data_IF_953422387457
#
_entry.id   IF_953422387457
#
_cell.length_a   1.000
_cell.length_b   1.000
_cell.length_c   1.000
_cell.angle_alpha   90.00
_cell.angle_beta   90.00
_cell.angle_gamma   90.00
#
_symmetry.space_group_name_H-M   'P 1'
#
loop_
_entity.id
_entity.type
_entity.pdbx_description
1 polymer ?
#
# COMPACT_ATOMS: atom_id res chain seq x y z
N UNK A 1 36.53 0.99 -18.47
CA UNK A 1 35.45 0.90 -17.20
C UNK A 1 35.20 0.13 -16.78
N UNK A 2 34.64 0.04 -15.23
CA UNK A 2 34.40 -1.48 -14.35
C UNK A 2 33.40 -1.29 -14.30
N UNK A 3 32.04 -2.47 -14.77
CA UNK A 3 30.78 -2.85 -14.11
C UNK A 3 30.33 -3.82 -13.04
N UNK A 4 29.76 -3.68 -12.18
CA UNK A 4 29.43 -4.59 -11.36
C UNK A 4 27.81 -4.38 -11.20
N UNK A 5 27.32 -5.27 -11.24
CA UNK A 5 25.97 -5.72 -10.84
C UNK A 5 25.99 -5.63 -9.33
N UNK A 6 24.87 -4.51 -9.13
CA UNK A 6 24.17 -3.91 -7.62
C UNK A 6 23.17 -4.57 -7.07
N UNK A 7 23.04 -4.11 -5.58
CA UNK A 7 21.41 -4.12 -4.86
C UNK A 7 20.90 -4.49 -4.96
N UNK A 8 19.68 -4.69 -5.32
CA UNK A 8 18.71 -6.17 -5.13
C UNK A 8 18.46 -7.08 -6.12
N UNK A 9 19.23 -7.04 -7.37
CA UNK A 9 19.82 -8.20 -7.94
C UNK A 9 21.02 -9.10 -7.22
N UNK A 10 22.09 -8.44 -6.90
CA UNK A 10 22.73 -9.30 -6.17
C UNK A 10 21.92 -10.14 -5.13
N UNK A 11 22.00 -8.91 -3.89
CA UNK A 11 20.50 -9.70 -2.91
C UNK A 11 20.22 -10.82 -3.00
N UNK A 12 18.74 -10.67 -4.40
CA UNK A 12 18.22 -11.76 -4.67
C UNK A 12 18.84 -13.15 -4.91
N UNK A 13 19.59 -12.99 -5.85
CA UNK A 13 20.84 -14.06 -6.18
C UNK A 13 21.47 -14.69 -5.14
N UNK A 14 21.56 -13.52 -4.22
CA UNK A 14 22.21 -14.42 -2.95
C UNK A 14 21.31 -15.23 -1.84
N UNK A 15 20.00 -14.48 -1.67
CA UNK A 15 18.92 -15.44 -1.30
C UNK A 15 18.05 -16.53 -2.37
N UNK A 16 19.04 -17.18 -3.34
CA UNK A 16 18.26 -18.20 -4.06
C UNK A 16 16.87 -17.60 -4.60
N UNK A 17 16.43 -16.41 -4.74
CA UNK A 17 15.35 -15.33 -5.36
C UNK A 17 15.68 -15.41 -7.05
N UNK A 18 14.70 -15.21 -7.93
CA UNK A 18 14.55 -15.25 -8.94
C UNK A 18 14.69 -13.34 -9.10
N UNK A 19 15.13 -12.92 -9.93
CA UNK A 19 15.69 -11.47 -9.91
C UNK A 19 15.38 -11.25 -11.48
N UNK A 20 14.60 -10.30 -12.10
CA UNK A 20 14.54 -9.57 -13.03
C UNK A 20 15.15 -8.56 -13.62
N UNK A 21 14.82 -7.69 -12.64
CA UNK A 21 15.90 -5.88 -12.50
C UNK A 21 17.13 -6.12 -12.59
N UNK A 22 17.76 -5.70 -13.17
CA UNK A 22 19.24 -5.77 -12.97
C UNK A 22 20.04 -3.94 -12.97
N UNK A 23 20.89 -3.54 -12.21
CA UNK A 23 21.28 -2.37 -11.57
C UNK A 23 22.47 -2.83 -11.84
N UNK A 24 23.63 -1.67 -12.84
CA UNK A 24 24.30 -1.86 -12.42
C UNK A 24 25.41 -0.30 -12.56
N UNK A 25 26.31 -0.83 -11.24
CA UNK A 25 27.73 0.47 -11.29
C UNK A 25 28.63 0.19 -12.35
N UNK A 26 28.94 1.79 -12.80
CA UNK A 26 29.89 2.03 -13.90
C UNK A 26 31.20 2.68 -12.83
N UNK A 27 32.22 1.82 -12.88
CA UNK A 27 33.30 2.85 -11.69
C UNK A 27 34.63 2.96 -12.87
N UNK A 28 34.80 4.13 -13.00
CA UNK A 28 36.03 4.71 -14.19
C UNK A 28 35.46 5.13 -15.44
N UNK A 29 34.21 5.53 -15.48
CA UNK A 29 33.82 6.02 -17.14
C UNK A 29 33.20 7.56 -16.79
N UNK A 30 33.17 8.73 -17.96
CA UNK A 30 32.47 9.63 -17.91
C UNK A 30 31.48 9.33 -18.24
N UNK A 31 30.38 10.37 -18.65
CA UNK A 31 29.16 10.50 -19.34
C UNK A 31 29.40 10.35 -20.81
N UNK A 32 30.47 10.96 -21.14
CA UNK A 32 31.17 10.91 -22.79
C UNK A 32 31.44 9.88 -23.28
N UNK A 33 32.11 9.05 -22.36
CA UNK A 33 32.78 8.03 -22.42
C UNK A 33 31.05 6.36 -22.89
N UNK A 34 30.03 6.87 -21.83
CA UNK A 34 29.34 6.06 -21.93
C UNK A 34 28.68 6.04 -23.17
N UNK A 35 28.22 7.27 -23.63
CA UNK A 35 27.70 7.70 -25.43
C UNK A 35 28.37 7.90 -25.92
N UNK A 36 29.58 7.62 -26.13
CA UNK A 36 30.84 7.19 -27.05
C UNK A 36 30.59 5.62 -27.37
N UNK A 37 30.34 4.63 -26.08
CA UNK A 37 30.03 3.33 -25.93
C UNK A 37 28.78 2.96 -26.99
N UNK A 38 27.54 4.30 -26.95
CA UNK A 38 26.12 4.02 -27.25
C UNK A 38 25.28 3.63 -26.37
N UNK A 39 25.32 3.90 -24.94
CA UNK A 39 24.65 4.07 -24.09
C UNK A 39 23.78 5.12 -24.71
N UNK A 40 22.24 4.94 -23.86
CA UNK A 40 21.31 6.11 -23.77
C UNK A 40 21.43 6.42 -22.31
N UNK A 41 20.89 8.02 -22.28
CA UNK A 41 21.13 9.08 -20.82
C UNK A 41 19.06 8.55 -20.89
N UNK A 42 18.91 8.15 -19.43
CA UNK A 42 17.75 8.53 -19.24
C UNK A 42 17.92 9.30 -17.25
N UNK A 43 16.76 9.83 -18.11
CA UNK A 43 16.54 11.10 -16.40
C UNK A 43 16.79 12.28 -17.10
N UNK A 44 16.94 13.61 -16.20
CA UNK A 44 17.61 14.52 -16.13
C UNK A 44 18.31 15.13 -15.61
N UNK A 45 18.21 14.15 -13.92
CA UNK A 45 18.85 14.95 -12.77
C UNK A 45 20.50 13.83 -12.39
N UNK A 46 20.26 12.54 -13.30
CA UNK A 46 21.28 11.83 -12.66
C UNK A 46 21.68 11.14 -13.98
N UNK A 47 23.67 10.83 -14.63
CA UNK A 47 23.55 9.94 -15.20
C UNK A 47 23.80 8.66 -15.31
N UNK A 48 22.38 7.70 -15.24
CA UNK A 48 21.50 6.41 -15.34
C UNK A 48 21.63 6.29 -17.44
N UNK A 49 22.34 5.47 -17.51
CA UNK A 49 21.99 4.70 -19.09
C UNK A 49 21.36 3.32 -19.22
N UNK A 50 20.55 3.47 -20.04
CA UNK A 50 20.02 2.43 -20.86
C UNK A 50 21.27 1.56 -21.64
N UNK A 51 21.65 0.14 -20.85
CA UNK A 51 22.72 -0.58 -22.54
C UNK A 51 22.10 -0.38 -23.76
N UNK A 52 23.18 -0.46 -25.18
CA UNK A 52 22.23 -0.22 -26.27
C UNK A 52 21.56 -1.43 -26.54
N UNK A 53 22.23 -2.79 -26.00
CA UNK A 53 21.49 -4.20 -26.77
C UNK A 53 20.63 -4.45 -25.35
N UNK A 54 20.82 -4.78 -24.26
CA UNK A 54 19.81 -5.23 -23.05
C UNK A 54 18.80 -4.38 -22.86
N UNK A 55 19.14 -3.08 -22.72
CA UNK A 55 17.77 -2.06 -22.08
C UNK A 55 18.50 -2.37 -20.73
N UNK A 56 19.29 -2.86 -20.33
CA UNK A 56 19.48 -2.52 -18.33
C UNK A 56 19.80 -1.29 -18.20
N UNK A 57 19.84 -1.37 -17.09
CA UNK A 57 20.04 0.51 -16.12
C UNK A 57 21.69 0.48 -15.96
N UNK A 58 22.47 1.28 -15.98
CA UNK A 58 23.64 1.01 -15.90
C UNK A 58 23.68 2.98 -15.20
N UNK A 59 23.94 3.13 -13.83
CA UNK A 59 24.49 4.30 -12.93
C UNK A 59 25.96 4.57 -13.31
N UNK A 60 26.60 5.73 -13.52
CA UNK A 60 28.18 6.14 -12.90
C UNK A 60 28.14 6.22 -11.41
N UNK A 61 29.17 5.39 -10.93
CA UNK A 61 29.28 5.75 -9.59
C UNK A 61 29.75 7.32 -9.19
N UNK A 62 29.10 7.72 -7.80
CA UNK A 62 29.13 8.91 -7.55
C UNK A 62 29.03 9.31 -5.56
N UNK A 63 29.26 10.34 -5.56
CA UNK A 63 29.52 11.19 -4.19
C UNK A 63 28.17 12.38 -4.46
N UNK A 64 27.76 12.09 -2.95
CA UNK A 64 26.32 12.90 -2.94
C UNK A 64 26.58 13.95 -1.98
N UNK A 65 26.49 15.39 -2.30
CA UNK A 65 26.89 15.90 -0.78
C UNK A 65 25.50 16.90 -0.69
N UNK A 66 24.87 16.93 0.47
CA UNK A 66 23.69 17.71 0.85
C UNK A 66 24.02 19.28 0.75
N UNK A 67 23.56 20.16 -0.05
CA UNK A 67 23.74 21.41 -0.33
C UNK A 67 22.62 22.14 -0.03
N UNK A 68 21.50 21.59 0.89
CA UNK A 68 20.19 22.45 1.67
C UNK A 68 19.22 21.66 2.09
N UNK A 69 18.34 21.96 2.67
CA UNK A 69 17.41 20.94 3.23
C UNK A 69 16.34 20.89 2.20
N UNK A 70 15.74 19.55 2.11
CA UNK A 70 14.93 19.07 0.54
C UNK A 70 15.65 18.27 -0.63
N UNK A 71 14.86 17.51 -0.96
CA UNK A 71 15.04 16.96 -2.27
C UNK A 71 16.11 17.67 -3.28
N UNK A 72 15.82 19.00 -3.46
CA UNK A 72 16.95 20.03 -4.41
C UNK A 72 17.84 20.29 -3.74
N UNK A 73 17.97 19.72 -2.56
CA UNK A 73 19.70 19.75 -1.83
C UNK A 73 20.94 19.01 -2.04
N UNK A 74 20.73 18.26 -3.69
CA UNK A 74 21.76 17.44 -3.71
C UNK A 74 22.76 17.65 -5.08
N UNK A 75 23.97 17.53 -4.66
CA UNK A 75 24.92 18.38 -6.04
C UNK A 75 25.54 16.92 -6.00
N UNK A 76 25.49 16.13 -7.09
CA UNK A 76 25.97 14.89 -7.52
C UNK A 76 27.21 15.31 -8.08
N UNK A 77 28.27 14.76 -7.54
CA UNK A 77 29.84 14.20 -8.15
C UNK A 77 29.95 13.04 -8.81
N UNK A 78 30.19 13.14 -10.00
CA UNK A 78 30.38 11.85 -10.98
C UNK A 78 31.69 12.12 -10.93
N UNK A 79 32.95 11.68 -10.54
CA UNK A 79 34.23 11.73 -11.25
C UNK A 79 34.49 10.43 -11.48
N UNK A 80 35.43 10.63 -12.38
CA UNK A 80 35.96 8.64 -12.58
C UNK A 80 36.89 8.48 -11.47
N UNK A 81 37.00 9.11 -10.44
CA UNK A 81 37.70 8.77 -8.82
C UNK A 81 37.05 8.25 -7.73
N UNK A 82 35.56 8.26 -8.13
CA UNK A 82 34.93 7.59 -7.41
C UNK A 82 34.60 6.22 -7.22
N UNK A 83 35.73 5.83 -6.33
CA UNK A 83 34.93 4.15 -5.89
C UNK A 83 33.95 3.70 -5.82
N UNK A 84 34.09 2.08 -6.00
CA UNK A 84 33.25 1.07 -5.95
C UNK A 84 32.53 1.20 -4.52
N UNK A 85 33.75 1.83 -3.74
CA UNK A 85 32.90 1.50 -2.19
C UNK A 85 32.63 2.78 -1.57
N UNK A 86 32.78 4.15 -2.28
CA UNK A 86 31.98 5.42 -2.02
C UNK A 86 30.93 5.49 -2.76
N UNK A 87 30.51 4.83 -3.50
CA UNK A 87 28.81 4.35 -3.93
C UNK A 87 28.40 3.35 -3.05
N UNK A 88 28.84 2.65 -3.09
CA UNK A 88 28.24 1.68 -2.26
C UNK A 88 27.91 2.18 -0.49
N UNK A 89 28.45 2.97 0.37
CA UNK A 89 28.21 3.73 1.76
C UNK A 89 26.81 4.72 1.55
N UNK A 90 26.46 4.93 0.38
CA UNK A 90 25.24 6.17 0.02
C UNK A 90 23.88 5.20 0.02
N UNK A 91 24.06 3.81 0.08
CA UNK A 91 22.78 3.20 -0.24
C UNK A 91 21.96 3.09 1.19
N UNK A 92 21.18 2.75 1.21
CA UNK A 92 20.04 2.27 2.34
C UNK A 92 20.27 0.93 3.58
N UNK A 93 20.12 0.20 2.65
CA UNK A 93 20.62 -0.98 3.48
C UNK A 93 22.03 -1.68 2.94
N UNK A 94 22.61 -2.71 4.26
CA UNK A 94 23.99 -3.26 4.01
C UNK A 94 23.63 -4.49 3.18
N UNK A 95 22.41 -5.09 2.91
CA UNK A 95 21.93 -6.12 1.98
C UNK A 95 21.78 -5.79 0.48
N UNK A 96 21.60 -4.54 0.42
CA UNK A 96 21.57 -3.57 -1.14
C UNK A 96 22.87 -3.21 -1.34
N UNK A 97 23.85 -3.14 -0.70
CA UNK A 97 25.34 -2.82 -0.25
C UNK A 97 26.27 -3.56 -0.81
N UNK A 98 26.20 -4.66 -1.43
CA UNK A 98 27.23 -5.36 -2.08
C UNK A 98 27.03 -5.29 -3.75
N UNK A 99 27.86 -5.66 -4.37
CA UNK A 99 28.54 -5.35 -5.72
C UNK A 99 28.70 -6.57 -6.34
N UNK A 100 28.52 -7.05 -7.37
CA UNK A 100 29.00 -8.42 -7.95
C UNK A 100 29.62 -8.19 -9.33
N UNK A 101 30.99 -8.70 -9.79
CA UNK A 101 31.85 -8.58 -10.88
C UNK A 101 31.43 -9.42 -12.10
N UNK A 102 31.93 -9.17 -13.27
CA UNK A 102 31.72 -10.19 -14.28
C UNK A 102 31.91 -11.71 -14.45
N UNK A 103 33.30 -12.16 -13.21
CA UNK A 103 33.52 -13.28 -12.66
C UNK A 103 32.97 -13.73 -11.67
N UNK A 104 31.87 -13.23 -10.77
CA UNK A 104 31.19 -13.55 -9.84
C UNK A 104 31.87 -13.01 -8.21
N UNK A 105 33.17 -12.19 -8.66
CA UNK A 105 32.94 -12.17 -7.27
C UNK A 105 32.74 -10.89 -6.77
N UNK A 106 32.42 -11.40 -5.20
CA UNK A 106 31.59 -10.47 -4.55
C UNK A 106 32.46 -9.23 -3.91
N UNK A 107 31.70 -8.18 -3.49
CA UNK A 107 32.23 -7.15 -3.28
C UNK A 107 31.31 -6.50 -2.24
N UNK A 108 31.86 -6.75 -0.41
CA UNK A 108 31.21 -6.06 0.57
C UNK A 108 31.27 -5.29 1.64
N UNK A 109 32.05 -4.27 1.22
CA UNK A 109 32.51 -3.33 2.33
C UNK A 109 31.96 -2.70 3.47
N UNK A 110 30.36 -3.59 3.40
CA UNK A 110 29.69 -2.63 5.13
C UNK A 110 28.59 -4.01 5.59
N UNK A 111 29.47 -5.81 5.21
CA UNK A 111 28.99 -6.91 5.81
C UNK A 111 27.74 -6.95 5.38
N UNK A 112 26.68 -6.68 4.12
CA UNK A 112 25.67 -7.18 3.93
C UNK A 112 25.35 -8.78 3.38
N UNK A 113 26.30 -9.43 3.29
CA UNK A 113 26.13 -11.01 3.17
C UNK A 113 26.03 -11.82 4.77
N UNK A 114 26.69 -11.27 5.97
CA UNK A 114 26.29 -11.50 7.37
C UNK A 114 25.32 -10.78 7.76
N UNK A 115 24.92 -9.87 7.22
CA UNK A 115 23.62 -9.24 7.66
C UNK A 115 22.35 -10.03 6.72
N UNK A 116 22.26 -10.54 5.57
CA UNK A 116 21.91 -11.36 4.78
C UNK A 116 21.50 -12.36 5.50
N UNK A 117 22.54 -13.53 5.99
CA UNK A 117 22.88 -14.41 6.64
C UNK A 117 22.04 -14.37 7.97
N UNK A 118 22.55 -13.61 8.97
CA UNK A 118 21.41 -13.41 9.94
C UNK A 118 20.23 -12.27 10.18
N UNK A 119 19.66 -12.29 8.71
CA UNK A 119 18.35 -11.68 8.64
C UNK A 119 18.37 -10.16 8.92
N UNK A 120 19.07 -9.89 9.16
CA UNK A 120 19.25 -8.25 9.64
C UNK A 120 18.89 -7.24 8.47
N UNK A 121 17.95 -6.14 8.52
CA UNK A 121 17.95 -4.68 7.66
C UNK A 121 18.95 -3.82 8.79
N UNK A 122 19.92 -3.78 8.50
CA UNK A 122 21.11 -2.56 9.33
C UNK A 122 21.21 -1.39 7.76
N UNK A 123 20.88 0.23 8.62
CA UNK A 123 21.65 0.93 7.36
C UNK A 123 22.90 0.69 7.05
N UNK A 124 23.78 1.17 6.24
CA UNK A 124 24.98 0.95 5.63
C UNK A 124 26.02 2.30 6.63
N UNK A 125 25.46 3.67 6.55
CA UNK A 125 26.21 4.62 7.38
C UNK A 125 25.36 5.73 7.92
N UNK A 126 25.89 6.46 8.15
CA UNK A 126 25.06 8.22 8.69
C UNK A 126 25.05 8.57 7.84
N UNK A 127 25.22 8.61 5.96
CA UNK A 127 24.26 8.59 4.83
C UNK A 127 22.89 8.80 5.26
N UNK A 128 22.17 7.59 5.77
CA UNK A 128 21.30 7.47 5.87
C UNK A 128 20.50 8.47 5.92
N UNK A 129 20.73 9.40 6.72
CA UNK A 129 19.94 10.49 7.37
C UNK A 129 19.46 11.78 6.23
N UNK A 130 20.77 11.39 5.24
CA UNK A 130 20.68 12.41 4.22
C UNK A 130 18.92 12.43 3.50
N UNK A 131 18.91 11.11 3.08
CA UNK A 131 17.56 11.25 2.33
C UNK A 131 16.23 10.32 3.38
N UNK A 132 15.21 11.66 4.41
CA UNK A 132 14.23 10.36 4.42
C UNK A 132 13.22 9.55 4.39
N UNK A 133 12.88 9.65 3.17
CA UNK A 133 12.41 8.83 2.43
C UNK A 133 12.83 7.11 2.68
N UNK A 134 14.27 6.91 3.11
CA UNK A 134 15.03 5.86 3.65
C UNK A 134 14.40 5.34 4.85
N UNK A 135 13.30 5.97 5.56
CA UNK A 135 12.46 5.52 6.76
C UNK A 135 11.36 4.34 6.19
N UNK A 136 10.57 5.31 5.25
CA UNK A 136 9.20 4.28 4.00
C UNK A 136 10.31 3.05 3.88
N UNK A 137 11.51 3.49 3.01
CA UNK A 137 11.86 2.11 2.27
C UNK A 137 12.19 0.84 3.05
N UNK A 138 13.09 1.04 4.43
CA UNK A 138 13.54 0.30 5.61
C UNK A 138 12.00 -0.44 5.72
N UNK A 139 10.99 0.01 6.27
CA UNK A 139 9.60 0.05 6.61
C UNK A 139 8.97 -1.01 5.19
N UNK A 140 9.38 -0.65 3.91
CA UNK A 140 8.84 -1.92 2.93
C UNK A 140 10.00 -3.07 2.69
N UNK A 141 10.82 -2.82 3.41
CA UNK A 141 12.10 -4.08 3.09
C UNK A 141 11.36 -4.82 4.54
N UNK A 142 10.98 -4.15 5.87
CA UNK A 142 10.71 -5.37 6.69
C UNK A 142 9.51 -5.92 6.50
N UNK A 143 8.42 -5.08 5.71
CA UNK A 143 7.15 -5.53 5.61
C UNK A 143 7.25 -7.08 3.83
N UNK A 144 8.10 -6.15 3.33
CA UNK A 144 8.87 -7.77 1.93
C UNK A 144 9.13 -8.48 2.84
N UNK A 145 10.49 -8.39 3.91
CA UNK A 145 10.94 -9.90 4.48
C UNK A 145 10.60 -10.21 5.59
N UNK A 146 9.72 -10.09 6.30
CA UNK A 146 8.95 -10.62 7.03
C UNK A 146 8.60 -12.12 7.15
N UNK A 147 8.20 -12.96 6.29
CA UNK A 147 7.70 -14.19 6.24
C UNK A 147 9.27 -15.03 6.34
N UNK A 148 10.62 -14.03 5.72
CA UNK A 148 11.36 -14.98 5.07
C UNK A 148 12.25 -14.74 7.06
N UNK A 149 11.41 -13.94 7.83
CA UNK A 149 12.66 -13.67 9.07
C UNK A 149 13.38 -12.22 9.43
N UNK A 150 13.28 -11.91 8.49
CA UNK A 150 14.14 -10.71 8.68
C UNK A 150 13.61 -9.65 9.39
N UNK A 151 14.40 -8.87 10.64
CA UNK A 151 14.31 -7.72 11.57
C UNK A 151 15.52 -6.90 11.25
N UNK A 152 14.82 -5.74 12.00
CA UNK A 152 15.54 -3.95 11.69
C UNK A 152 16.34 -4.21 12.67
N UNK A 153 17.74 -3.57 12.32
CA UNK A 153 18.62 -3.75 13.36
C UNK A 153 18.94 -2.39 15.16
N UNK A 154 18.82 -2.94 15.67
CA UNK A 154 18.47 -1.83 16.76
C UNK A 154 18.66 -0.06 16.65
N UNK A 155 20.07 -0.41 16.28
CA UNK A 155 20.72 0.88 15.90
C UNK A 155 20.20 1.70 14.26
N UNK A 156 19.29 0.75 13.85
CA UNK A 156 18.83 1.65 12.50
C UNK A 156 17.46 1.93 12.90
N UNK A 157 16.59 1.43 13.72
CA UNK A 157 15.62 1.41 14.60
C UNK A 157 15.98 3.09 15.25
N UNK A 158 16.83 3.19 15.70
CA UNK A 158 17.30 4.22 16.47
C UNK A 158 17.75 5.34 15.59
N UNK A 159 18.20 5.15 14.69
CA UNK A 159 18.50 5.92 13.55
C UNK A 159 16.78 6.67 13.05
N UNK A 160 16.11 5.79 12.73
CA UNK A 160 14.72 5.91 12.49
C UNK A 160 14.00 7.09 13.07
N UNK A 161 14.21 6.69 14.68
CA UNK A 161 13.04 7.83 15.65
C UNK A 161 14.17 9.36 15.78
N UNK A 162 15.20 9.03 15.35
CA UNK A 162 15.79 10.47 15.26
C UNK A 162 15.43 10.84 14.19
N UNK A 163 15.44 10.40 13.08
CA UNK A 163 15.07 10.99 11.65
C UNK A 163 13.66 11.23 11.75
N UNK A 164 13.05 10.68 12.49
CA UNK A 164 11.11 10.67 12.54
C UNK A 164 11.00 12.49 13.26
N UNK A 165 12.07 11.78 14.83
CA UNK A 165 11.77 13.48 15.74
C UNK A 165 12.76 14.59 14.78
N UNK A 166 13.44 15.07 14.36
CA UNK A 166 14.24 15.81 13.61
C UNK A 166 13.07 16.69 12.59
N UNK A 167 12.20 16.53 12.13
CA UNK A 167 11.30 16.95 11.30
C UNK A 167 11.98 17.00 10.03
N UNK A 168 12.71 15.97 9.40
CA UNK A 168 12.71 15.45 8.07
C UNK A 168 11.89 14.83 7.42
N UNK A 169 10.95 14.50 7.85
CA UNK A 169 10.06 13.44 7.28
C UNK A 169 8.94 14.40 6.90
N UNK A 170 8.69 15.57 7.29
CA UNK A 170 7.01 16.54 6.48
C UNK A 170 8.23 17.37 5.32
N UNK A 171 9.51 17.05 5.17
CA UNK A 171 9.98 17.23 3.93
C UNK A 171 10.01 16.76 2.48
N UNK A 172 9.36 15.90 3.29
CA UNK A 172 8.74 14.58 1.84
C UNK A 172 7.88 14.69 0.86
N UNK A 173 8.11 15.13 -0.31
CA UNK A 173 7.08 15.13 -1.69
C UNK A 173 6.14 14.14 -1.22
N UNK A 174 4.61 14.27 -1.36
CA UNK A 174 3.85 13.77 -0.88
C UNK A 174 3.52 12.16 -2.17
N UNK A 175 4.34 12.71 -3.18
CA UNK A 175 4.33 11.62 -4.26
C UNK A 175 5.29 10.77 -3.96
N UNK A 176 6.26 10.98 -3.38
CA UNK A 176 7.46 9.87 -2.80
C UNK A 176 6.98 9.17 -1.93
N UNK A 177 6.30 9.78 -0.95
CA UNK A 177 5.30 9.24 0.24
C UNK A 177 4.34 8.10 -0.50
N UNK A 178 3.60 8.15 -1.02
CA UNK A 178 2.75 7.72 -1.88
C UNK A 178 3.51 6.73 -2.95
N UNK A 179 3.96 6.64 -3.24
CA UNK A 179 5.07 5.88 -4.46
C UNK A 179 5.44 4.70 -3.97
N UNK A 180 6.51 4.75 -2.44
CA UNK A 180 6.65 3.70 -1.64
C UNK A 180 5.59 3.40 -0.63
N UNK A 181 4.60 4.05 -0.19
CA UNK A 181 3.57 3.59 0.08
C UNK A 181 2.66 2.25 -0.50
N UNK A 182 2.11 2.63 -1.71
CA UNK A 182 1.57 1.65 -2.53
C UNK A 182 1.86 1.02 -2.86
N UNK A 183 3.98 0.72 -3.24
CA UNK A 183 4.87 -0.73 -3.12
C UNK A 183 4.36 -1.36 -1.74
N UNK A 184 4.57 -0.69 -0.66
CA UNK A 184 4.99 -1.34 0.53
C UNK A 184 3.20 -2.18 0.78
N UNK A 185 2.24 -1.47 0.24
CA UNK A 185 0.79 -2.10 0.32
C UNK A 185 0.63 -3.37 -0.67
N UNK A 186 1.61 -3.40 -1.30
CA UNK A 186 1.71 -4.67 -2.45
C UNK A 186 2.25 -6.05 -1.68
N UNK A 187 3.07 -5.83 -0.76
CA UNK A 187 4.09 -6.63 -0.14
C UNK A 187 3.00 -7.46 0.54
N UNK A 188 3.96 -9.21 0.63
CA UNK A 188 2.70 -9.87 1.46
C UNK A 188 1.77 -9.57 2.91
N UNK A 189 3.43 -8.56 3.70
CA UNK A 189 2.71 -7.81 4.69
C UNK A 189 2.60 -6.94 4.89
N UNK A 190 1.82 -6.22 4.07
CA UNK A 190 1.85 -4.40 4.34
C UNK A 190 1.64 -3.95 5.49
N UNK A 191 0.78 -4.65 6.71
CA UNK A 191 0.80 -4.28 8.18
C UNK A 191 2.02 -3.76 8.69
N UNK A 192 2.94 -4.83 8.82
CA UNK A 192 4.49 -5.03 9.25
C UNK A 192 5.22 -3.33 8.79
N UNK A 193 4.52 -2.97 7.52
CA UNK A 193 4.95 -1.60 7.06
C UNK A 193 4.34 -0.90 7.91
N UNK A 194 3.11 -0.52 8.59
CA UNK A 194 2.51 0.56 9.35
C UNK A 194 3.26 0.38 10.75
N UNK A 195 3.12 -0.90 11.15
CA UNK A 195 3.44 -1.36 12.20
C UNK A 195 4.85 -0.84 12.55
N UNK A 196 6.10 -0.66 11.48
CA UNK A 196 7.33 -0.57 11.98
C UNK A 196 7.59 1.13 11.69
N UNK A 197 6.68 2.00 10.99
CA UNK A 197 6.54 3.66 11.10
C UNK A 197 5.97 3.80 12.70
N UNK A 198 4.91 3.00 13.01
CA UNK A 198 4.32 3.23 14.40
C UNK A 198 5.95 3.22 15.57
N UNK A 199 6.41 2.07 15.50
CA UNK A 199 7.53 1.73 16.28
C UNK A 199 9.02 3.03 16.30
N UNK A 200 9.12 3.38 14.95
CA UNK A 200 10.19 4.71 14.77
C UNK A 200 9.48 5.78 15.64
N UNK A 201 8.07 5.96 15.07
CA UNK A 201 7.43 7.09 15.69
C UNK A 201 7.20 8.03 14.11
N UNK A 202 7.24 7.49 12.98
CA UNK A 202 7.43 8.43 11.71
C UNK A 202 5.74 8.17 11.64
N UNK A 203 5.18 7.23 12.05
CA UNK A 203 3.21 6.74 11.47
C UNK A 203 2.97 8.07 11.86
N UNK A 204 2.80 8.97 12.80
CA UNK A 204 2.11 10.08 13.46
C UNK A 204 2.47 11.33 12.32
N UNK A 205 3.56 11.30 11.83
CA UNK A 205 4.21 12.72 11.02
C UNK A 205 3.45 12.17 9.39
N UNK A 206 3.99 10.87 9.07
CA UNK A 206 3.35 10.54 8.00
C UNK A 206 1.75 10.39 7.35
N UNK A 207 1.41 9.69 8.36
CA UNK A 207 0.17 8.90 8.57
C UNK A 207 -0.68 9.61 9.87
N UNK A 208 -0.88 11.23 10.02
CA UNK A 208 -1.45 10.78 11.49
C UNK A 208 -3.33 10.74 11.66
N UNK A 209 -3.65 10.47 10.64
CA UNK A 209 -5.24 10.06 10.81
C UNK A 209 -4.99 8.51 10.97
N UNK A 210 -4.02 7.43 10.66
CA UNK A 210 -4.40 5.96 11.04
C UNK A 210 -3.12 5.95 12.36
N UNK A 211 -2.26 6.89 12.88
CA UNK A 211 -1.79 6.80 13.71
C UNK A 211 -3.00 7.21 14.86
N UNK A 212 -3.89 8.03 14.85
CA UNK A 212 -4.62 8.20 15.55
C UNK A 212 -5.55 7.09 16.34
N UNK A 213 -5.84 6.02 15.58
CA UNK A 213 -6.98 5.13 15.56
C UNK A 213 -6.66 4.13 16.92
N UNK A 214 -4.88 3.96 16.63
CA UNK A 214 -4.69 3.24 18.07
C UNK A 214 -4.35 3.98 19.13
N UNK A 215 -4.70 2.92 20.59
CA UNK A 215 -5.59 3.21 21.68
C UNK A 215 -7.01 3.39 21.66
N UNK A 216 -7.11 3.62 20.69
CA UNK A 216 -9.40 4.03 20.05
C UNK A 216 -9.70 2.62 20.90
N UNK A 217 -10.36 2.37 22.00
CA UNK A 217 -11.00 1.35 22.45
C UNK A 217 -12.59 0.92 21.82
N UNK A 218 -12.41 -0.56 21.57
CA UNK A 218 -13.19 -0.79 20.80
C UNK A 218 -14.49 -1.69 21.81
N UNK A 219 -15.59 -2.52 21.65
CA UNK A 219 -15.88 -3.35 22.51
C UNK A 219 -15.80 -4.64 22.32
N UNK A 220 -15.22 -5.61 22.93
CA UNK A 220 -14.27 -6.92 23.05
C UNK A 220 -15.34 -8.00 22.57
N UNK A 221 -16.66 -7.50 23.18
CA UNK A 221 -17.86 -8.69 21.97
C UNK A 221 -18.00 -8.99 20.64
N UNK A 222 -17.48 -7.55 19.99
CA UNK A 222 -16.96 -7.53 18.92
C UNK A 222 -15.91 -7.91 17.93
N UNK A 223 -14.93 -6.94 18.99
CA UNK A 223 -13.47 -6.56 18.64
C UNK A 223 -12.34 -6.87 19.83
N UNK A 224 -12.30 -8.63 19.90
CA UNK A 224 -11.43 -9.05 20.78
C UNK A 224 -9.96 -8.27 21.28
N UNK A 225 -9.71 -8.12 20.47
CA UNK A 225 -8.07 -7.28 20.27
C UNK A 225 -8.15 -5.57 20.92
N UNK A 226 -9.96 -4.96 20.77
CA UNK A 226 -10.22 -4.02 21.81
C UNK A 226 -9.98 -2.70 21.14
N UNK A 227 -8.44 -2.61 20.46
CA UNK A 227 -8.16 -1.62 20.06
C UNK A 227 -8.04 -1.62 17.99
N UNK A 228 -8.43 -0.09 18.16
CA UNK A 228 -9.26 0.60 16.48
C UNK A 228 -7.77 -0.05 15.51
N UNK A 229 -6.40 0.69 15.84
CA UNK A 229 -5.49 0.35 15.34
C UNK A 229 -5.00 -0.65 14.81
N UNK A 230 -4.93 -2.15 16.10
CA UNK A 230 -4.71 -3.39 15.91
C UNK A 230 -5.50 -3.56 15.01
N UNK A 231 -7.00 -3.35 15.21
CA UNK A 231 -8.29 -3.65 13.91
C UNK A 231 -7.86 -3.78 12.41
N UNK A 232 -7.30 -2.32 12.71
CA UNK A 232 -7.09 -2.31 11.27
C UNK A 232 -5.82 -2.98 10.45
N UNK A 233 -5.00 -3.00 11.01
CA UNK A 233 -3.51 -3.76 10.71
C UNK A 233 -4.17 -5.83 10.55
N UNK A 234 -4.99 -5.64 11.50
CA UNK A 234 -5.61 -7.43 11.02
C UNK A 234 -6.17 -7.50 9.93
N UNK A 235 -7.04 -6.21 9.61
CA UNK A 235 -8.11 -6.58 8.32
C UNK A 235 -7.14 -5.84 7.42
N UNK A 236 -6.04 -5.43 7.23
CA UNK A 236 -4.87 -4.81 6.30
C UNK A 236 -4.17 -6.47 6.01
N UNK A 237 -3.71 -7.18 6.75
CA UNK A 237 -3.47 -9.08 6.59
C UNK A 237 -4.53 -9.65 6.23
N UNK A 238 -5.58 -9.23 5.92
CA UNK A 238 -6.51 -10.72 5.69
C UNK A 238 -6.49 -10.23 4.07
N UNK A 239 -6.68 -8.49 3.86
CA UNK A 239 -6.33 -8.31 2.05
C UNK A 239 -5.11 -8.81 1.54
N UNK A 240 -4.32 -8.51 2.63
CA UNK A 240 -2.62 -9.20 1.87
C UNK A 240 -2.52 -10.62 1.87
N UNK A 241 -3.22 -11.82 2.66
CA UNK A 241 -3.48 -13.23 2.48
C UNK A 241 -4.41 -13.22 1.25
N UNK A 242 -5.01 -12.82 0.68
CA UNK A 242 -6.27 -13.07 -0.17
C UNK A 242 -5.39 -12.50 -1.38
N UNK A 243 -4.30 -12.03 -1.76
CA UNK A 243 -3.82 -11.19 -2.73
C UNK A 243 -4.50 -10.22 -3.26
N UNK A 244 -4.98 -9.23 -2.81
CA UNK A 244 -6.30 -8.13 -3.22
C UNK A 244 -5.51 -7.10 -3.43
N UNK A 245 -5.99 -6.57 -4.55
CA UNK A 245 -5.43 -5.14 -5.50
C UNK A 245 -4.86 -3.87 -4.29
N UNK A 246 -4.18 -3.30 -4.76
CA UNK A 246 -3.12 -2.09 -4.46
C UNK A 246 -5.37 -1.30 -3.88
N UNK A 247 -6.39 -1.06 -4.63
CA UNK A 247 -7.39 -0.39 -4.32
C UNK A 247 -7.79 -1.03 -3.13
N UNK A 248 -8.06 -2.00 -2.76
CA UNK A 248 -8.53 -2.87 -2.02
C UNK A 248 -7.82 -2.80 -0.63
N UNK A 249 -6.88 -3.03 -0.43
CA UNK A 249 -5.64 -2.73 0.96
C UNK A 249 -5.59 -1.29 0.78
N UNK A 250 -5.91 -0.38 0.24
CA UNK A 250 -5.59 0.82 0.97
C UNK A 250 -6.89 1.26 1.44
N UNK A 251 -8.21 0.88 0.66
CA UNK A 251 -9.71 1.16 0.94
C UNK A 251 -9.84 0.43 2.62
N UNK A 252 -9.25 -0.91 2.74
CA UNK A 252 -9.27 -1.24 3.95
C UNK A 252 -8.25 -0.31 5.09
N UNK A 253 -7.17 -0.40 4.85
CA UNK A 253 -6.88 0.25 5.50
C UNK A 253 -6.67 1.50 5.73
N UNK A 254 -8.08 2.85 5.47
CA UNK A 254 -8.53 4.09 5.48
C UNK A 254 -9.56 3.80 5.93
N UNK A 255 -10.88 2.16 6.10
CA UNK A 255 -12.18 2.61 6.13
C UNK A 255 -12.43 2.63 7.65
N UNK A 256 -11.85 3.16 8.87
CA UNK A 256 -12.23 3.35 10.11
C UNK A 256 -11.57 4.54 10.52
N UNK A 257 -11.09 5.01 10.01
CA UNK A 257 -10.62 6.45 10.57
C UNK A 257 -11.34 7.35 11.24
N UNK A 258 -12.58 7.71 10.74
CA UNK A 258 -13.37 8.01 11.28
C UNK A 258 -14.03 7.66 13.03
N UNK A 259 -13.27 6.83 13.63
CA UNK A 259 -13.01 6.05 14.86
C UNK A 259 -12.40 6.61 16.02
N UNK A 260 -11.29 7.46 15.21
CA UNK A 260 -10.30 8.43 15.89
C UNK A 260 -11.25 9.26 16.45
N UNK A 261 -11.93 10.07 15.48
CA UNK A 261 -12.93 11.05 15.63
C UNK A 261 -14.09 10.78 16.93
N UNK A 262 -14.23 9.73 17.29
CA UNK A 262 -15.16 9.54 18.71
C UNK A 262 -14.90 10.41 20.03
N UNK A 263 -15.96 11.00 19.93
CA UNK A 263 -16.28 11.81 21.47
C UNK A 263 -16.28 10.72 22.47
N UNK A 264 -15.43 11.30 23.55
CA UNK A 264 -14.99 10.52 24.26
C UNK A 264 -16.13 9.90 25.37
N UNK A 265 -17.60 10.23 25.31
CA UNK A 265 -18.31 10.07 25.81
C UNK A 265 -19.51 9.12 25.03
N UNK A 266 -19.08 8.67 24.04
CA UNK A 266 -19.25 7.89 22.79
C UNK A 266 -18.96 6.59 22.71
N UNK A 267 -17.61 6.40 23.47
CA UNK A 267 -16.81 5.40 23.08
C UNK A 267 -17.68 4.34 23.93
N UNK A 268 -16.84 2.83 23.73
CA UNK A 268 -16.39 2.29 22.30
C UNK A 268 -17.52 2.08 21.43
N UNK A 269 -18.81 3.07 21.29
CA UNK A 269 -19.77 2.63 20.35
C UNK A 269 -19.28 3.48 18.77
N UNK A 270 -18.71 4.36 18.88
CA UNK A 270 -18.06 4.77 17.49
C UNK A 270 -19.75 4.94 16.67
N UNK A 271 -20.50 6.12 17.14
CA UNK A 271 -21.86 6.10 16.51
C UNK A 271 -21.14 7.14 15.00
N UNK A 272 -21.66 6.75 14.05
CA UNK A 272 -21.76 7.83 12.72
C UNK A 272 -20.20 8.13 12.37
N UNK A 273 -19.04 6.71 12.99
CA UNK A 273 -17.66 7.08 12.64
C UNK A 273 -17.82 6.95 10.86
N UNK A 274 -18.65 5.88 9.98
CA UNK A 274 -18.64 6.15 8.59
C UNK A 274 -19.25 7.31 7.79
N UNK A 275 -19.58 8.39 8.45
CA UNK A 275 -19.58 9.62 8.41
C UNK A 275 -18.61 10.78 8.65
N UNK A 276 -18.24 10.37 9.76
CA UNK A 276 -17.27 11.01 10.53
C UNK A 276 -15.59 10.77 9.61
N UNK A 277 -15.72 9.64 9.02
CA UNK A 277 -14.25 9.38 8.46
C UNK A 277 -14.37 9.80 6.85
N UNK A 278 -15.32 10.45 5.91
CA UNK A 278 -15.67 10.50 4.90
C UNK A 278 -14.15 11.77 4.74
N UNK A 279 -14.19 12.60 5.26
CA UNK A 279 -13.12 13.72 5.60
C UNK A 279 -11.59 14.11 5.63
N UNK A 280 -11.69 12.98 6.58
CA UNK A 280 -9.99 12.31 7.03
C UNK A 280 -9.60 11.48 5.94
N UNK A 281 -10.43 10.66 5.66
CA UNK A 281 -10.29 9.60 4.14
C UNK A 281 -9.98 10.49 2.95
N UNK A 282 -10.80 11.63 2.61
CA UNK A 282 -10.27 12.52 1.61
C UNK A 282 -9.05 13.41 2.07
N UNK A 283 -8.86 14.12 2.94
CA UNK A 283 -7.68 14.92 3.44
C UNK A 283 -6.82 14.05 3.44
N UNK A 284 -6.42 13.00 3.53
CA UNK A 284 -5.22 12.24 3.46
C UNK A 284 -5.02 12.16 1.83
N UNK A 285 -6.24 11.41 1.06
CA UNK A 285 -5.95 11.05 -0.27
C UNK A 285 -5.53 12.32 -1.13
N UNK A 286 -6.16 13.65 -0.82
CA UNK A 286 -5.62 14.78 -1.39
C UNK A 286 -4.62 15.20 -1.09
N UNK A 287 -4.22 15.00 0.52
CA UNK A 287 -2.36 14.82 0.83
C UNK A 287 -1.40 14.51 -0.01
N UNK A 288 -1.91 12.83 -0.02
CA UNK A 288 -0.70 11.84 -0.58
C UNK A 288 -0.90 12.06 -2.08
N UNK A 289 -1.88 12.57 -2.67
CA UNK A 289 -2.11 12.65 -4.61
C UNK A 289 -2.13 11.42 -5.17
N UNK A 290 -3.31 11.09 -4.13
CA UNK A 290 -3.78 8.96 -4.02
C UNK A 290 -4.14 9.34 -5.43
N UNK A 291 -4.38 8.02 -6.21
CA UNK A 291 -4.79 7.53 -7.40
C UNK A 291 -6.17 7.64 -7.96
N UNK A 292 -7.17 8.75 -8.58
CA UNK A 292 -8.53 8.82 -8.21
C UNK A 292 -9.39 7.65 -8.37
N UNK A 293 -8.89 6.30 -8.65
CA UNK A 293 -9.64 5.20 -8.71
C UNK A 293 -9.71 4.89 -7.00
N UNK A 294 -8.75 4.35 -6.55
CA UNK A 294 -8.57 4.08 -5.44
C UNK A 294 -8.85 5.32 -3.98
N UNK A 295 -8.87 6.53 -4.38
CA UNK A 295 -9.50 7.40 -3.82
C UNK A 295 -11.31 6.90 -3.53
N UNK A 296 -11.58 7.12 -4.78
CA UNK A 296 -13.35 6.54 -4.96
C UNK A 296 -13.52 5.08 -4.24
N UNK A 297 -13.10 3.84 -4.25
CA UNK A 297 -13.53 3.08 -3.48
C UNK A 297 -12.99 3.05 -2.27
N UNK A 298 -11.67 3.77 -1.65
CA UNK A 298 -12.07 4.28 -0.16
C UNK A 298 -12.96 4.74 0.80
N UNK A 299 -13.31 6.17 -0.19
CA UNK A 299 -14.58 6.47 0.36
C UNK A 299 -15.53 6.12 0.10
N UNK A 300 -15.86 4.72 -0.55
CA UNK A 300 -17.01 4.06 -0.90
C UNK A 300 -16.85 3.05 0.40
N UNK A 301 -15.94 2.43 0.94
CA UNK A 301 -16.24 1.82 1.94
C UNK A 301 -15.96 2.48 3.21
N UNK A 302 -15.23 3.50 3.38
CA UNK A 302 -15.44 4.26 4.43
C UNK A 302 -16.78 4.80 4.82
N UNK A 303 -17.46 5.40 4.09
CA UNK A 303 -19.31 5.75 3.94
C UNK A 303 -20.22 4.40 4.10
N UNK A 304 -20.08 3.13 3.47
CA UNK A 304 -20.82 2.22 2.89
C UNK A 304 -20.58 0.72 3.61
N UNK A 305 -19.23 0.38 4.55
CA UNK A 305 -19.22 -0.83 4.96
C UNK A 305 -20.03 -1.26 5.71
N UNK A 306 -20.39 -0.40 6.95
CA UNK A 306 -21.67 -1.09 7.68
C UNK A 306 -23.00 -1.70 7.01
N UNK A 307 -23.10 -0.97 5.68
CA UNK A 307 -24.23 -1.34 4.64
C UNK A 307 -23.86 -2.86 4.42
N UNK A 308 -22.81 -3.24 4.28
CA UNK A 308 -22.37 -4.74 3.75
C UNK A 308 -22.83 -5.28 5.09
N UNK A 309 -22.01 -5.42 6.07
CA UNK A 309 -22.64 -6.17 7.30
C UNK A 309 -23.93 -6.38 7.38
N UNK A 310 -24.65 -5.16 7.59
CA UNK A 310 -25.94 -5.90 7.94
C UNK A 310 -26.77 -5.79 6.13
N UNK A 311 -26.38 -6.23 5.02
CA UNK A 311 -27.18 -6.63 3.77
C UNK A 311 -28.05 -7.06 4.29
N UNK A 312 -28.15 -8.47 4.44
CA UNK A 312 -29.23 -9.13 4.44
C UNK A 312 -30.74 -8.52 5.09
N UNK A 313 -30.12 -7.22 6.31
CA UNK A 313 -31.56 -6.97 7.03
C UNK A 313 -32.25 -5.51 6.31
N UNK A 314 -30.92 -4.62 5.53
CA UNK A 314 -31.41 -3.80 4.50
C UNK A 314 -32.82 -4.00 3.76
N UNK A 315 -33.72 -3.02 3.72
CA UNK A 315 -34.51 -2.87 2.56
C UNK A 315 -34.20 -3.50 1.29
N UNK A 316 -34.82 -4.42 0.61
CA UNK A 316 -34.62 -3.78 -1.14
C UNK A 316 -33.91 -2.53 -1.70
N UNK A 317 -34.56 -1.64 -1.74
CA UNK A 317 -34.61 -0.23 -1.68
C UNK A 317 -33.53 0.45 -1.10
N UNK A 318 -32.75 -0.13 -0.47
CA UNK A 318 -31.70 0.38 0.40
C UNK A 318 -30.17 -0.36 -0.55
N UNK A 319 -30.55 -1.54 -0.51
CA UNK A 319 -29.68 -2.55 -1.59
C UNK A 319 -29.33 -1.94 -2.85
N UNK A 320 -30.59 -1.36 -3.23
CA UNK A 320 -30.34 -1.15 -4.45
C UNK A 320 -29.73 0.43 -4.87
N UNK A 321 -29.79 1.23 -4.12
CA UNK A 321 -29.39 2.43 -3.57
C UNK A 321 -27.51 2.40 -3.47
N UNK A 322 -27.37 1.29 -2.63
CA UNK A 322 -26.26 1.04 -2.48
C UNK A 322 -24.78 0.41 -3.64
N UNK A 323 -25.60 -0.72 -4.23
CA UNK A 323 -25.26 -1.26 -5.80
C UNK A 323 -25.36 -0.14 -6.84
N UNK A 324 -26.33 0.74 -6.49
CA UNK A 324 -26.37 2.70 -7.38
C UNK A 324 -25.10 3.28 -7.05
N UNK A 325 -24.97 3.73 -5.86
CA UNK A 325 -23.78 4.51 -5.67
C UNK A 325 -22.24 3.78 -5.85
N UNK A 326 -22.26 2.53 -5.63
CA UNK A 326 -20.91 1.72 -6.10
C UNK A 326 -20.89 1.54 -7.69
N UNK A 327 -21.43 2.35 -8.19
CA UNK A 327 -21.67 1.74 -10.04
C UNK A 327 -21.79 0.53 -10.69
N UNK A 328 -22.74 -0.44 -9.79
CA UNK A 328 -23.12 -1.77 -10.31
C UNK A 328 -23.37 -2.21 -11.68
N UNK A 329 -23.68 -1.12 -12.71
CA UNK A 329 -24.57 -1.36 -13.78
C UNK A 329 -23.18 -1.35 -15.11
N UNK A 330 -22.71 0.02 -14.40
CA UNK A 330 -21.00 0.31 -15.34
C UNK A 330 -20.19 -0.34 -15.19
N UNK A 331 -19.62 -0.66 -13.85
CA UNK A 331 -18.33 -0.80 -13.29
C UNK A 331 -18.63 -2.12 -12.00
N UNK A 332 -19.33 -3.48 -12.15
CA UNK A 332 -19.88 -4.12 -11.54
C UNK A 332 -18.20 -5.17 -10.32
N UNK A 333 -17.21 -4.51 -11.40
CA UNK A 333 -15.37 -4.95 -10.57
C UNK A 333 -15.53 -3.48 -9.43
N UNK A 334 -16.10 -2.65 -8.98
CA UNK A 334 -16.43 -2.30 -7.77
C UNK A 334 -17.04 -2.50 -6.54
N UNK A 335 -18.31 -3.19 -7.54
CA UNK A 335 -18.68 -3.93 -5.96
C UNK A 335 -18.22 -5.30 -5.56
N UNK A 336 -17.46 -6.02 -6.55
CA UNK A 336 -16.33 -6.88 -5.91
C UNK A 336 -15.30 -6.24 -5.37
N UNK A 337 -14.36 -5.54 -5.37
CA UNK A 337 -13.63 -4.66 -4.69
C UNK A 337 -14.07 -4.33 -3.04
N UNK A 338 -15.53 -3.57 -3.18
CA UNK A 338 -16.26 -2.89 -1.64
C UNK A 338 -16.23 -4.32 -1.29
N UNK A 339 -16.76 -5.37 -1.58
CA UNK A 339 -17.47 -6.01 -0.86
C UNK A 339 -15.65 -7.38 0.22
N UNK A 340 -14.79 -7.15 -1.31
CA UNK A 340 -13.48 -7.35 -0.73
C UNK A 340 -12.75 -6.84 0.78
N UNK A 341 -12.98 -5.50 0.37
CA UNK A 341 -12.25 -5.02 1.37
C UNK A 341 -13.58 -5.22 2.92
N UNK A 342 -14.74 -5.22 2.30
CA UNK A 342 -15.98 -5.26 3.63
C UNK A 342 -15.61 -6.93 4.57
N UNK A 343 -15.42 -7.81 3.44
CA UNK A 343 -14.93 -9.34 4.39
C UNK A 343 -13.39 -8.89 4.89
N UNK A 344 -12.81 -8.62 4.66
CA UNK A 344 -11.06 -8.31 5.59
C UNK A 344 -11.17 -7.55 6.72
N UNK A 345 -12.05 -6.46 6.66
CA UNK A 345 -12.82 -5.87 8.19
C UNK A 345 -13.52 -6.91 8.70
N UNK A 346 -14.56 -7.42 8.27
CA UNK A 346 -15.00 -8.24 8.99
C UNK A 346 -14.49 -9.64 9.41
N UNK A 347 -13.05 -10.03 8.84
CA UNK A 347 -12.00 -11.03 9.23
C UNK A 347 -11.09 -10.49 10.14
N UNK A 348 -10.77 -9.19 10.34
CA UNK A 348 -9.98 -8.81 10.66
C UNK A 348 -9.85 -8.61 11.82
N UNK A 349 -10.05 -9.40 12.94
CA UNK A 349 -10.19 -9.59 14.06
C UNK A 349 -9.76 -10.78 14.86
N UNK A 350 -9.12 -10.75 16.31
CA UNK A 350 -8.37 -11.39 17.03
C UNK A 350 -9.41 -12.97 16.99
N UNK A 351 -9.14 -13.97 16.81
CA UNK A 351 -9.61 -15.29 16.76
C UNK A 351 -10.60 -15.75 15.97
N UNK A 352 -10.85 -14.47 15.19
CA UNK A 352 -12.13 -14.45 14.33
C UNK A 352 -12.01 -14.46 13.12
N UNK A 353 -10.64 -14.90 12.66
CA UNK A 353 -10.18 -14.53 11.22
C UNK A 353 -10.53 -15.73 9.73
N UNK A 354 -11.32 -16.60 10.21
CA UNK A 354 -11.66 -17.64 9.41
C UNK A 354 -13.17 -17.66 9.27
N UNK A 355 -13.62 -17.04 10.19
CA UNK A 355 -15.30 -16.62 10.67
C UNK A 355 -15.64 -16.53 8.90
N UNK A 356 -16.87 -16.85 8.72
CA UNK A 356 -17.81 -17.35 7.17
C UNK A 356 -18.43 -16.13 7.39
N UNK A 357 -18.27 -15.23 6.16
CA UNK A 357 -18.86 -13.91 5.72
C UNK A 357 -19.58 -13.71 4.49
N UNK A 358 -21.19 -14.37 4.96
CA UNK A 358 -21.86 -14.82 3.93
C UNK A 358 -22.98 -13.16 3.14
N UNK A 359 -22.32 -12.36 3.88
CA UNK A 359 -23.09 -11.24 2.99
C UNK A 359 -22.49 -10.58 1.96
N UNK A 360 -20.80 -11.26 1.86
CA UNK A 360 -19.98 -10.72 0.51
C UNK A 360 -21.25 -12.11 -0.71
N UNK A 361 -20.89 -13.00 -0.39
CA UNK A 361 -21.67 -13.68 -1.34
C UNK A 361 -23.13 -13.21 -1.76
N UNK A 362 -24.04 -13.09 -0.54
CA UNK A 362 -25.22 -12.05 -0.81
C UNK A 362 -24.97 -10.49 -1.98
N UNK A 363 -24.33 -9.82 -1.59
CA UNK A 363 -23.84 -8.66 -2.29
C UNK A 363 -23.56 -9.42 -3.46
N UNK A 364 -22.62 -10.00 -3.77
CA UNK A 364 -22.14 -10.66 -5.20
C UNK A 364 -23.64 -11.03 -6.45
N UNK A 365 -24.44 -11.95 -5.66
CA UNK A 365 -25.99 -12.39 -6.00
C UNK A 365 -26.87 -11.48 -6.11
N UNK A 366 -27.04 -10.46 -5.29
CA UNK A 366 -27.32 -8.75 -5.63
C UNK A 366 -27.45 -8.34 -6.36
N UNK A 367 -25.95 -8.00 -6.68
CA UNK A 367 -25.42 -7.47 -8.38
C UNK A 367 -25.88 -8.75 -9.14
N UNK A 368 -25.72 -9.51 -9.76
CA UNK A 368 -26.08 -10.66 -10.99
C UNK A 368 -27.66 -10.07 -10.86
N UNK A 369 -28.41 -9.85 -10.04
CA UNK A 369 -29.63 -9.81 -10.24
C UNK A 369 -30.09 -8.45 -10.86
N UNK A 370 -29.42 -7.34 -10.05
CA UNK A 370 -30.08 -5.87 -10.97
C UNK A 370 -29.29 -5.58 -11.59
N UNK A 371 -28.26 -6.66 -12.59
CA UNK A 371 -27.69 -6.23 -13.69
C UNK A 371 -28.13 -7.34 -14.87
N UNK A 372 -28.73 -8.42 -14.73
CA UNK A 372 -29.59 -8.64 -15.58
C UNK A 372 -30.97 -8.71 -16.17
N UNK A 373 -31.55 -7.44 -14.80
CA UNK A 373 -32.77 -6.75 -15.73
C UNK A 373 -32.32 -5.58 -16.66
N UNK A 374 -32.75 -5.82 -17.85
CA UNK A 374 -32.76 -4.91 -19.19
C UNK A 374 -33.57 -4.95 -19.40
N UNK A 375 -33.69 -3.21 -20.30
CA UNK A 375 -34.88 -2.69 -20.95
C UNK A 375 -35.78 -3.58 -21.28
N UNK A 376 -35.64 -4.48 -21.84
CA UNK A 376 -36.25 -5.83 -23.05
C UNK A 376 -36.84 -6.39 -22.38
N UNK A 377 -36.70 -6.46 -20.63
CA UNK A 377 -38.02 -6.89 -19.45
C UNK A 377 -38.79 -6.25 -19.58
N UNK A 378 -39.24 -4.91 -19.87
CA UNK A 378 -40.21 -4.32 -19.34
C UNK A 378 -41.08 -4.25 -20.84
N UNK A 379 -42.47 -4.14 -20.56
CA UNK A 379 -43.42 -3.91 -21.41
C UNK A 379 -43.50 -2.71 -22.58
N UNK A 380 -43.62 -3.32 -23.86
CA UNK A 380 -43.27 -2.60 -24.97
C UNK A 380 -43.97 -1.17 -25.42
N UNK A 381 -44.93 -0.83 -24.31
CA UNK A 381 -45.92 0.37 -24.20
C UNK A 381 -44.91 1.71 -23.80
N UNK A 382 -44.01 1.38 -23.06
CA UNK A 382 -42.75 2.47 -21.98
C UNK A 382 -42.17 3.40 -22.92
N UNK A 383 -42.66 4.65 -22.91
CA UNK A 383 -41.42 5.89 -23.49
C UNK A 383 -40.74 6.50 -22.93
N UNK A 384 -39.60 6.95 -22.71
CA UNK A 384 -38.98 7.91 -22.24
C UNK A 384 -38.51 7.79 -21.14
N UNK A 385 -38.59 8.86 -20.08
CA UNK A 385 -38.00 8.69 -18.47
C UNK A 385 -38.61 7.71 -17.69
N UNK A 386 -40.32 6.93 -18.35
CA UNK A 386 -40.54 6.02 -17.25
C UNK A 386 -39.71 4.87 -17.44
N UNK A 387 -38.92 4.73 -18.38
CA UNK A 387 -38.51 3.40 -18.72
C UNK A 387 -37.46 3.17 -17.54
N UNK A 388 -36.31 4.31 -17.18
CA UNK A 388 -35.47 4.66 -15.83
C UNK A 388 -36.50 4.05 -14.59
N UNK A 389 -37.20 4.49 -14.29
CA UNK A 389 -38.52 4.68 -13.33
C UNK A 389 -38.96 2.71 -13.20
N UNK A 390 -38.76 2.20 -14.22
CA UNK A 390 -39.62 0.96 -13.85
C UNK A 390 -38.49 0.24 -14.37
N UNK A 391 -36.98 0.38 -14.70
CA UNK A 391 -36.03 -0.58 -14.45
C UNK A 391 -35.86 -0.21 -13.12
N UNK A 392 -35.81 1.03 -12.58
CA UNK A 392 -35.59 0.74 -10.71
C UNK A 392 -36.85 0.26 -9.82
N UNK A 393 -37.55 -0.27 -10.32
CA UNK A 393 -38.82 -0.52 -9.57
C UNK A 393 -38.67 -2.37 -9.89
N UNK A 394 -38.37 -2.83 -11.26
CA UNK A 394 -37.89 -3.92 -11.48
C UNK A 394 -37.18 -4.34 -10.71
N UNK A 395 -35.81 -3.61 -10.46
CA UNK A 395 -34.47 -4.05 -9.38
C UNK A 395 -34.82 -4.67 -8.21
N UNK A 396 -35.80 -3.48 -7.75
CA UNK A 396 -36.11 -3.32 -5.99
C UNK A 396 -37.26 -4.89 -6.16
N UNK A 397 -37.77 -5.00 -7.05
CA UNK A 397 -38.86 -6.17 -6.95
C UNK A 397 -37.88 -7.16 -7.06
N UNK A 398 -36.80 -7.38 -7.70
CA UNK A 398 -36.39 -8.86 -7.88
C UNK A 398 -35.48 -8.92 -6.98
N UNK A 399 -34.90 -8.31 -5.84
CA UNK A 399 -33.80 -8.02 -4.96
C UNK A 399 -35.26 -7.83 -3.60
N UNK A 400 -36.20 -8.13 -3.71
CA UNK A 400 -37.66 -8.15 -2.70
C UNK A 400 -37.70 -10.01 -2.60
N UNK A 401 -37.81 -10.67 -4.12
CA UNK A 401 -38.25 -12.33 -4.28
C UNK A 401 -36.50 -12.72 -3.35
N UNK A 402 -35.70 -12.31 -4.22
CA UNK A 402 -34.22 -12.52 -4.00
C UNK A 402 -34.37 -12.80 -2.24
N UNK A 403 -34.51 -11.81 -1.50
CA UNK A 403 -34.63 -11.93 -0.06
C UNK A 403 -35.55 -12.41 0.27
N UNK A 404 -36.79 -12.81 0.02
CA UNK A 404 -37.81 -13.51 0.51
C UNK A 404 -37.25 -14.90 0.42
N UNK A 405 -36.35 -15.64 -0.53
CA UNK A 405 -36.00 -16.89 -0.91
C UNK A 405 -35.16 -16.82 -0.47
N UNK A 406 -33.74 -16.27 0.10
CA UNK A 406 -33.07 -16.65 0.97
C UNK A 406 -33.12 -16.78 2.42
N UNK A 407 -34.58 -15.99 2.86
CA UNK A 407 -34.61 -15.85 4.39
C UNK A 407 -35.43 -17.69 4.17
N UNK A 408 -36.45 -17.69 3.54
CA UNK A 408 -36.87 -19.33 3.00
C UNK A 408 -35.50 -20.55 3.55
N UNK A 409 -34.38 -20.05 3.04
CA UNK A 409 -33.62 -21.17 2.70
C UNK A 409 -33.21 -21.28 4.12
N UNK A 410 -32.66 -19.98 4.93
CA UNK A 410 -32.05 -19.80 6.25
C UNK A 410 -33.01 -20.19 7.36
N UNK A 411 -34.35 -20.50 7.09
CA UNK A 411 -35.07 -21.31 8.19
C UNK A 411 -35.25 -23.21 8.12
N UNK A 412 -34.82 -23.44 6.97
CA UNK A 412 -34.61 -24.60 6.61
C UNK A 412 -33.40 -25.41 7.02
#
# INVERSE_FOLDING_TARGET
>A
MQVYLVGGAVRDFLLGHPYQEKDYVVVGATPEHMLAQGFQPVGKDFPVFLHPETKEEYALARTERKSGKGYHGFQFFTDTTVSLEEDLIRRDLTINAIAMDQDGKLYDPYGGQTDLENKTLRHVSEAFAEDPLRVLRVARFAARYSSYGFQIAPETIQLMQTMAESGELDALTPERVWKETSRALLEDHADVYFQTLRDCGALKHLFPEIDALFGVPQRPEYHPEVDCGIHTLMSLQQACKSNYSLDVRFAVLVHDLGKALTPANELPRHIMHEERGVKPVTELCERLKVPTQTRQLALSVCKEHLKCHQIMSLKPGTVWRLLQRLDVLRRPERVKAFVQACECDAKGRLGLEDRPYPQAQYMLDAMQIVRSIKVQDLPENIKGAEIGEMLIQYRIDALTEFKHQHQALSHT
#
